data_IF_206189004939
#
_entry.id   IF_206189004939
#
_cell.length_a   1.000
_cell.length_b   1.000
_cell.length_c   1.000
_cell.angle_alpha   90.00
_cell.angle_beta   90.00
_cell.angle_gamma   90.00
#
_symmetry.space_group_name_H-M   'P 1'
#
loop_
_entity.id
_entity.type
_entity.pdbx_description
1 polymer ?
#
# COMPACT_ATOMS: atom_id res chain seq x y z
N UNK A 1 6.98 -36.47 -34.12
CA UNK A 1 7.95 -35.61 -33.91
C UNK A 1 7.34 -34.46 -32.97
N UNK A 2 7.92 -34.21 -31.88
CA UNK A 2 7.96 -33.60 -30.81
C UNK A 2 7.10 -32.41 -30.51
N UNK A 3 6.09 -31.84 -29.69
CA UNK A 3 5.65 -30.83 -29.06
C UNK A 3 6.09 -30.72 -27.79
N UNK A 4 7.00 -29.91 -27.97
CA UNK A 4 8.00 -29.55 -26.02
C UNK A 4 6.99 -28.51 -25.33
N UNK A 5 6.26 -28.86 -24.01
CA UNK A 5 5.45 -28.34 -23.23
C UNK A 5 6.80 -27.78 -22.30
N UNK A 6 6.69 -26.59 -22.65
CA UNK A 6 7.30 -25.55 -21.32
C UNK A 6 7.11 -25.70 -19.82
N UNK A 7 7.79 -26.15 -18.93
CA UNK A 7 7.42 -26.54 -17.23
C UNK A 7 7.46 -25.26 -17.09
N UNK A 8 6.38 -24.54 -16.13
CA UNK A 8 5.76 -23.25 -15.18
C UNK A 8 7.16 -23.74 -13.62
N UNK A 9 8.26 -22.80 -14.14
CA UNK A 9 9.16 -22.41 -12.79
C UNK A 9 7.79 -21.63 -11.58
N UNK A 10 8.25 -22.82 -10.51
CA UNK A 10 7.40 -22.55 -8.87
C UNK A 10 8.24 -21.93 -8.17
N UNK A 11 8.42 -20.71 -8.12
CA UNK A 11 9.28 -20.39 -7.15
C UNK A 11 9.02 -20.84 -5.75
N UNK A 12 9.65 -21.51 -4.60
CA UNK A 12 9.37 -21.88 -3.61
C UNK A 12 10.06 -20.90 -2.45
N UNK A 13 8.67 -20.61 -1.63
CA UNK A 13 9.07 -18.93 -0.55
C UNK A 13 9.37 -19.65 1.26
N UNK A 14 10.68 -19.70 0.51
CA UNK A 14 11.61 -20.40 1.72
C UNK A 14 11.39 -19.21 3.04
N UNK A 15 11.00 -19.13 4.67
CA UNK A 15 10.49 -18.67 5.43
C UNK A 15 12.30 -18.18 5.99
N UNK A 16 12.16 -17.23 6.68
CA UNK A 16 13.35 -16.77 7.33
C UNK A 16 14.14 -17.46 8.25
N UNK A 17 15.17 -17.54 8.39
CA UNK A 17 15.84 -18.06 9.24
C UNK A 17 15.94 -17.01 10.37
N UNK A 18 15.64 -17.87 12.27
CA UNK A 18 15.94 -16.92 13.39
C UNK A 18 17.68 -16.69 13.33
N UNK A 19 17.73 -15.41 13.46
CA UNK A 19 19.11 -14.87 13.60
C UNK A 19 19.16 -15.64 16.14
N UNK A 20 20.66 -16.06 15.72
CA UNK A 20 20.94 -16.67 16.62
C UNK A 20 22.00 -15.41 17.18
N UNK A 21 21.29 -15.06 18.72
CA UNK A 21 21.88 -14.08 19.55
C UNK A 21 23.82 -14.81 19.87
N UNK A 22 24.61 -14.18 19.45
CA UNK A 22 26.34 -14.30 19.90
C UNK A 22 26.32 -14.23 21.61
N UNK A 23 26.96 -14.85 21.90
CA UNK A 23 27.53 -14.48 23.80
C UNK A 23 27.97 -13.76 24.60
N UNK A 24 27.60 -12.80 25.06
CA UNK A 24 28.09 -11.49 25.96
C UNK A 24 28.77 -12.65 27.26
N UNK A 25 30.10 -12.36 27.61
CA UNK A 25 30.81 -12.49 28.59
C UNK A 25 30.29 -12.20 29.75
N UNK A 26 30.98 -13.03 30.80
CA UNK A 26 30.41 -13.03 32.24
C UNK A 26 31.41 -12.21 33.07
N UNK A 27 31.02 -11.51 33.73
CA UNK A 27 31.82 -10.85 35.28
C UNK A 27 30.62 -10.42 36.39
N UNK A 28 30.58 -10.30 37.78
CA UNK A 28 31.49 -10.98 38.63
C UNK A 28 30.44 -10.54 40.10
N UNK A 29 30.15 -11.51 40.72
CA UNK A 29 29.80 -10.98 42.01
C UNK A 29 28.60 -10.45 42.58
N UNK A 30 27.53 -11.33 43.78
CA UNK A 30 26.49 -10.33 44.36
C UNK A 30 25.68 -11.17 45.09
N UNK A 31 26.06 -11.53 46.25
CA UNK A 31 24.90 -12.60 47.06
C UNK A 31 23.57 -11.96 47.14
N UNK A 32 22.49 -13.03 47.11
CA UNK A 32 21.53 -12.73 47.67
C UNK A 32 20.20 -13.76 47.37
N UNK A 33 19.72 -13.92 48.59
CA UNK A 33 19.17 -15.20 49.69
C UNK A 33 17.97 -15.10 48.85
N UNK A 34 17.30 -16.57 48.42
CA UNK A 34 15.55 -17.22 48.95
C UNK A 34 15.65 -18.41 48.11
N UNK A 35 15.33 -19.11 48.93
CA UNK A 35 15.15 -20.63 48.54
C UNK A 35 13.19 -20.40 48.16
N UNK A 36 12.68 -21.16 46.72
CA UNK A 36 11.56 -21.52 46.76
C UNK A 36 10.90 -22.68 45.36
N UNK A 37 10.55 -23.74 46.00
CA UNK A 37 11.11 -24.71 45.32
C UNK A 37 10.21 -25.08 44.09
N UNK A 38 10.88 -25.95 43.16
CA UNK A 38 10.62 -26.26 41.52
C UNK A 38 9.38 -27.27 41.84
N UNK A 39 7.87 -26.84 41.52
CA UNK A 39 6.81 -27.97 41.44
C UNK A 39 6.71 -28.17 40.06
N UNK A 40 7.21 -29.89 40.04
CA UNK A 40 7.57 -30.25 39.02
C UNK A 40 5.96 -30.98 38.92
N UNK A 41 4.71 -30.56 38.43
CA UNK A 41 3.83 -30.93 37.59
C UNK A 41 3.57 -31.88 36.61
N UNK A 42 4.27 -33.00 36.39
CA UNK A 42 4.02 -33.64 35.10
C UNK A 42 2.74 -34.28 35.05
N UNK A 43 1.95 -33.16 34.49
CA UNK A 43 0.50 -33.03 33.64
C UNK A 43 0.54 -33.97 32.23
N UNK A 44 0.32 -35.13 32.26
CA UNK A 44 0.12 -36.38 31.34
C UNK A 44 0.26 -35.24 30.13
N UNK A 45 0.63 -36.21 28.92
CA UNK A 45 0.88 -35.74 28.10
C UNK A 45 -0.58 -36.05 27.23
N UNK A 46 -1.64 -35.16 27.15
CA UNK A 46 -2.75 -35.04 26.09
C UNK A 46 -1.81 -35.04 24.84
N UNK A 47 -1.74 -35.73 23.63
CA UNK A 47 -1.96 -35.47 22.21
C UNK A 47 -2.96 -35.18 21.64
N UNK A 48 -2.96 -33.37 22.17
CA UNK A 48 -3.59 -32.83 21.09
C UNK A 48 -3.61 -32.89 19.16
N UNK A 49 -4.24 -33.38 18.77
CA UNK A 49 -4.53 -32.98 17.26
C UNK A 49 -3.47 -32.15 16.60
N UNK A 50 -2.86 -32.32 15.54
CA UNK A 50 -2.11 -30.86 14.81
C UNK A 50 -3.47 -29.69 14.70
N UNK A 51 -3.32 -28.42 15.50
CA UNK A 51 -4.27 -27.61 15.50
C UNK A 51 -4.11 -26.98 14.20
N UNK A 52 -4.99 -26.73 13.23
CA UNK A 52 -5.52 -25.91 12.09
C UNK A 52 -5.14 -24.50 12.51
N UNK A 53 -4.22 -23.92 11.74
CA UNK A 53 -3.93 -22.68 11.60
C UNK A 53 -5.25 -21.82 11.43
N UNK A 54 -5.53 -21.32 12.74
CA UNK A 54 -6.79 -20.40 12.83
C UNK A 54 -6.38 -19.24 12.26
N UNK A 55 -7.64 -18.88 10.70
CA UNK A 55 -7.46 -17.88 9.92
C UNK A 55 -7.28 -17.12 10.23
N UNK A 56 -6.22 -15.99 10.61
CA UNK A 56 -6.18 -14.85 10.91
C UNK A 56 -7.18 -13.74 10.41
N UNK A 57 -7.15 -13.02 11.01
CA UNK A 57 -8.62 -11.98 10.62
C UNK A 57 -8.05 -11.64 9.11
N UNK A 58 -8.49 -11.31 8.85
CA UNK A 58 -8.18 -9.97 7.64
C UNK A 58 -7.85 -8.50 8.14
N UNK A 59 -6.09 -8.24 8.18
CA UNK A 59 -5.94 -6.84 8.67
C UNK A 59 -6.36 -5.60 7.83
N UNK A 60 -6.97 -4.91 8.59
CA UNK A 60 -7.58 -3.27 8.30
C UNK A 60 -6.69 -1.96 8.76
N UNK A 61 -6.56 -1.81 7.95
CA UNK A 61 -5.98 -0.04 8.39
C UNK A 61 -6.72 0.66 8.70
N UNK A 62 -6.22 1.38 9.69
CA UNK A 62 -6.82 2.38 10.51
C UNK A 62 -7.62 3.71 9.19
N UNK A 63 -8.65 4.37 9.35
CA UNK A 63 -9.25 5.47 8.91
C UNK A 63 -8.05 6.61 8.64
N UNK A 64 -7.74 6.97 7.40
CA UNK A 64 -7.12 7.54 6.83
C UNK A 64 -5.40 7.27 6.52
N UNK A 65 -5.14 5.76 7.23
CA UNK A 65 -4.07 5.23 6.99
C UNK A 65 -3.47 5.35 5.76
N UNK A 66 -4.65 4.70 4.64
CA UNK A 66 -4.60 4.60 3.37
C UNK A 66 -4.16 5.76 2.37
N UNK A 67 -5.29 6.93 2.88
CA UNK A 67 -5.32 8.40 2.38
C UNK A 67 -4.16 9.01 2.21
N UNK A 68 -3.19 8.64 3.39
CA UNK A 68 -1.61 9.65 3.95
C UNK A 68 -0.95 8.80 2.74
N UNK A 69 -0.81 7.19 2.73
CA UNK A 69 -0.49 6.65 1.89
C UNK A 69 -0.59 6.80 0.42
N UNK A 70 -1.34 7.28 -0.33
CA UNK A 70 -1.80 7.47 -1.67
C UNK A 70 -1.24 9.18 -1.70
N UNK A 71 -1.69 10.11 -0.41
CA UNK A 71 -0.90 11.21 -0.93
C UNK A 71 0.02 11.57 -0.80
N UNK A 72 1.13 11.00 -0.43
CA UNK A 72 3.19 10.30 -0.51
C UNK A 72 3.28 9.89 -1.70
N UNK A 73 2.54 9.07 -2.33
CA UNK A 73 2.55 8.00 -3.49
C UNK A 73 2.40 9.16 -4.41
N UNK A 74 1.41 9.49 -4.56
CA UNK A 74 0.91 10.74 -5.53
C UNK A 74 1.74 12.06 -6.04
N UNK A 75 2.21 12.48 -4.49
CA UNK A 75 2.91 13.65 -4.67
C UNK A 75 4.47 13.39 -4.98
N UNK A 76 5.01 12.04 -5.20
CA UNK A 76 6.26 11.35 -5.65
C UNK A 76 6.44 11.45 -7.34
N UNK A 77 5.29 11.04 -7.43
CA UNK A 77 5.08 10.53 -9.25
C UNK A 77 4.27 12.01 -9.81
N UNK A 78 4.33 12.09 -11.04
CA UNK A 78 4.28 12.73 -12.09
C UNK A 78 3.08 12.12 -13.34
N UNK A 79 2.74 10.76 -13.03
CA UNK A 79 1.67 9.93 -13.42
C UNK A 79 0.29 10.65 -13.65
N UNK A 80 -0.28 10.92 -14.83
CA UNK A 80 -1.92 11.28 -14.95
C UNK A 80 -2.96 10.27 -14.20
N UNK A 81 -3.51 10.68 -13.46
CA UNK A 81 -4.67 10.28 -12.53
C UNK A 81 -6.18 10.35 -13.26
N UNK A 82 -6.18 11.02 -14.49
CA UNK A 82 -7.37 10.55 -15.26
C UNK A 82 -7.15 9.71 -16.32
N UNK A 83 -7.99 9.04 -16.55
CA UNK A 83 -7.59 8.11 -17.59
C UNK A 83 -8.01 8.96 -19.10
N UNK A 84 -7.36 9.11 -19.93
CA UNK A 84 -6.85 9.59 -21.28
C UNK A 84 -8.29 9.33 -21.74
N UNK A 85 -8.68 8.35 -21.95
CA UNK A 85 -9.96 7.80 -23.30
C UNK A 85 -11.84 8.39 -22.82
N UNK A 86 -11.70 8.62 -21.46
CA UNK A 86 -12.48 9.49 -21.31
C UNK A 86 -12.71 11.03 -21.19
N UNK A 87 -11.35 11.37 -20.91
CA UNK A 87 -11.29 12.98 -20.89
C UNK A 87 -11.17 12.99 -22.34
N UNK A 88 -10.59 12.19 -22.92
CA UNK A 88 -10.95 12.70 -24.77
C UNK A 88 -12.33 12.99 -24.98
N UNK A 89 -13.18 12.06 -24.85
CA UNK A 89 -14.59 12.07 -25.07
C UNK A 89 -14.90 13.41 -24.70
N UNK A 90 -14.83 13.47 -23.27
CA UNK A 90 -15.42 14.91 -22.94
C UNK A 90 -14.67 16.01 -23.65
N UNK A 91 -13.48 16.01 -23.98
CA UNK A 91 -12.90 17.11 -25.05
C UNK A 91 -13.51 17.39 -26.38
N UNK A 92 -13.73 16.32 -26.76
CA UNK A 92 -14.75 15.93 -27.94
C UNK A 92 -16.02 16.51 -28.00
N UNK A 93 -17.15 16.10 -26.73
CA UNK A 93 -18.40 16.93 -26.54
C UNK A 93 -18.20 18.34 -26.11
N UNK A 94 -17.26 18.66 -25.34
CA UNK A 94 -17.56 20.35 -25.27
C UNK A 94 -17.00 21.19 -26.79
N UNK A 95 -16.29 20.53 -27.19
CA UNK A 95 -15.75 21.09 -28.90
C UNK A 95 -16.92 21.09 -29.58
N UNK A 96 -17.94 19.88 -29.43
CA UNK A 96 -18.80 19.79 -30.95
C UNK A 96 -19.70 20.78 -30.56
N UNK A 97 -19.98 20.94 -29.15
CA UNK A 97 -20.79 22.28 -28.98
C UNK A 97 -20.76 23.73 -28.33
N UNK A 98 -19.37 23.87 -28.57
CA UNK A 98 -18.67 25.08 -28.74
C UNK A 98 -18.33 25.69 -30.49
N UNK A 99 -17.63 24.49 -30.86
CA UNK A 99 -17.11 24.75 -32.48
C UNK A 99 -16.98 23.35 -33.01
N UNK A 100 -18.23 23.36 -33.74
CA UNK A 100 -18.41 22.34 -34.47
C UNK A 100 -17.67 21.72 -36.05
N UNK A 101 -16.91 23.16 -36.01
CA UNK A 101 -16.41 22.92 -37.30
C UNK A 101 -14.76 22.07 -36.92
N UNK A 102 -14.05 22.39 -35.43
CA UNK A 102 -13.55 21.46 -35.27
C UNK A 102 -13.45 20.24 -35.20
N UNK A 103 -13.67 19.54 -36.22
CA UNK A 103 -13.32 18.29 -35.90
C UNK A 103 -12.08 17.21 -35.53
N UNK A 104 -11.15 17.34 -35.67
CA UNK A 104 -9.55 16.96 -35.12
C UNK A 104 -8.65 17.50 -34.19
N UNK A 105 -8.59 16.69 -33.38
CA UNK A 105 -7.58 17.21 -32.38
C UNK A 105 -6.57 16.45 -32.57
N UNK A 106 -4.78 17.46 -32.59
CA UNK A 106 -3.57 16.78 -32.53
C UNK A 106 -3.34 15.50 -31.23
N UNK A 107 -2.80 14.78 -31.20
CA UNK A 107 -2.47 13.79 -30.10
C UNK A 107 -1.67 14.84 -28.48
N UNK A 108 -0.85 15.52 -28.98
CA UNK A 108 0.26 16.71 -28.56
C UNK A 108 -0.89 17.83 -27.63
N UNK A 109 -1.89 18.11 -28.23
CA UNK A 109 -2.85 19.19 -27.63
C UNK A 109 -3.89 18.44 -26.93
N UNK A 110 -4.34 17.18 -26.70
CA UNK A 110 -5.08 16.53 -25.63
C UNK A 110 -4.38 16.62 -24.67
N UNK A 111 -2.84 15.77 -24.75
CA UNK A 111 -2.09 15.62 -23.87
C UNK A 111 -1.98 17.04 -22.87
N UNK A 112 -1.59 18.49 -23.56
CA UNK A 112 -1.37 19.47 -22.83
C UNK A 112 -2.71 20.16 -22.03
N UNK A 113 -3.70 19.45 -23.07
CA UNK A 113 -5.40 20.23 -22.18
C UNK A 113 -4.85 19.18 -20.71
N UNK A 114 -4.78 17.82 -20.66
CA UNK A 114 -4.99 17.23 -19.79
C UNK A 114 -4.08 17.93 -18.38
N UNK A 115 -2.93 18.04 -19.01
CA UNK A 115 -2.08 18.50 -17.95
C UNK A 115 -2.04 19.88 -17.08
N UNK A 116 -2.96 20.55 -18.28
CA UNK A 116 -3.19 22.41 -17.32
C UNK A 116 -4.56 21.74 -16.83
N UNK A 117 -5.42 20.43 -16.65
CA UNK A 117 -6.67 20.61 -16.53
C UNK A 117 -6.25 19.69 -14.80
N UNK A 118 -5.57 18.61 -14.76
CA UNK A 118 -4.65 17.90 -13.81
C UNK A 118 -3.74 19.05 -12.71
N UNK A 119 -3.21 20.25 -13.50
CA UNK A 119 -2.70 21.13 -12.50
C UNK A 119 -3.56 21.87 -11.74
N UNK A 120 -4.38 22.17 -13.10
CA UNK A 120 -5.60 23.23 -12.37
C UNK A 120 -6.14 22.79 -11.17
N UNK A 121 -6.68 21.51 -11.02
CA UNK A 121 -7.71 20.75 -10.19
C UNK A 121 -6.51 20.86 -8.95
N UNK A 122 -5.42 20.20 -8.85
CA UNK A 122 -4.40 19.89 -7.85
C UNK A 122 -4.47 21.27 -6.99
N UNK A 123 -3.67 22.37 -7.81
CA UNK A 123 -3.84 24.00 -7.59
C UNK A 123 -4.81 24.30 -6.28
N UNK A 124 -6.17 24.00 -7.10
CA UNK A 124 -7.57 23.94 -6.83
C UNK A 124 -7.67 23.39 -4.97
N UNK A 125 -7.69 21.76 -5.25
CA UNK A 125 -7.55 21.29 -4.38
C UNK A 125 -6.24 21.56 -3.40
N UNK A 126 -5.44 22.13 -3.30
CA UNK A 126 -4.51 22.71 -2.43
C UNK A 126 -5.30 23.93 -2.13
N UNK A 127 -5.45 24.89 -2.24
CA UNK A 127 -6.29 26.23 -2.29
C UNK A 127 -7.37 25.54 -0.99
N UNK A 128 -8.25 24.37 -1.41
CA UNK A 128 -9.18 24.18 -0.69
C UNK A 128 -9.03 23.53 0.54
N UNK A 129 -7.50 22.83 0.51
CA UNK A 129 -7.51 22.12 2.14
C UNK A 129 -6.80 23.18 2.66
N UNK A 130 -6.23 23.94 2.05
CA UNK A 130 -5.98 25.25 3.11
C UNK A 130 -7.10 26.17 3.63
N UNK A 131 -8.20 26.07 2.97
CA UNK A 131 -9.48 26.66 3.50
C UNK A 131 -10.02 25.82 4.78
N UNK A 132 -10.26 24.54 4.28
CA UNK A 132 -10.42 23.55 5.38
C UNK A 132 -9.87 23.69 6.43
N UNK A 133 -8.79 23.43 6.68
CA UNK A 133 -7.77 23.48 8.05
C UNK A 133 -7.74 24.75 8.56
N UNK A 134 -8.03 26.08 8.02
CA UNK A 134 -8.10 27.26 8.51
C UNK A 134 -9.55 27.41 9.50
N UNK A 135 -10.42 26.42 8.98
CA UNK A 135 -12.11 26.10 9.14
C UNK A 135 -11.74 25.26 10.39
N UNK A 136 -10.82 24.79 10.90
CA UNK A 136 -10.39 23.65 11.74
C UNK A 136 -10.86 22.15 11.64
N UNK A 137 -11.30 21.92 9.85
CA UNK A 137 -12.02 20.51 9.40
C UNK A 137 -11.23 20.01 8.39
N UNK A 138 -11.39 18.53 8.79
CA UNK A 138 -9.87 17.61 7.47
C UNK A 138 -10.88 16.91 6.39
N UNK A 139 -11.96 17.58 5.92
CA UNK A 139 -12.99 17.06 5.29
C UNK A 139 -13.66 18.45 4.18
#
# INVERSE_FOLDING_TARGET
MARTKHPAVRKTKVPPKKKIGTPRRQETDGAGTSATPRRAGRGAAAEGAPGQPKQRKPHRFRPGTVALREIRKYQKSVEFLIPFAPFVRLIKEITDFICPEITRWTPQALVAIQEAAEYHLVDLFERANRCAIHAKRVT
#
